data_IF_500896322512
#
_entry.id   IF_500896322512
#
_cell.length_a   1.000
_cell.length_b   1.000
_cell.length_c   1.000
_cell.angle_alpha   90.00
_cell.angle_beta   90.00
_cell.angle_gamma   90.00
#
_symmetry.space_group_name_H-M   'P 1'
#
loop_
_entity.id
_entity.type
_entity.pdbx_description
1 polymer ?
#
# COMPACT_ATOMS: atom_id res chain seq x y z
N UNK A 1 -21.18 11.62 -47.71
CA UNK A 1 -21.05 12.55 -48.72
C UNK A 1 -22.11 13.78 -49.15
N UNK A 2 -23.66 13.93 -49.24
CA UNK A 2 -24.25 14.77 -49.13
C UNK A 2 -24.71 16.11 -48.87
N UNK A 3 -24.36 16.20 -47.62
CA UNK A 3 -24.53 17.10 -46.52
C UNK A 3 -23.48 17.77 -47.30
N UNK A 4 -22.52 17.95 -47.16
CA UNK A 4 -21.29 18.88 -48.30
C UNK A 4 -21.66 19.77 -49.14
N UNK A 5 -22.11 18.99 -49.96
CA UNK A 5 -22.86 19.68 -51.57
C UNK A 5 -23.93 20.04 -51.18
N UNK A 6 -24.52 19.94 -50.68
CA UNK A 6 -26.14 20.68 -50.64
C UNK A 6 -25.86 22.30 -49.94
N UNK A 7 -24.69 21.85 -48.72
CA UNK A 7 -24.47 23.02 -48.34
C UNK A 7 -23.62 24.11 -48.96
N UNK A 8 -22.66 24.00 -50.18
CA UNK A 8 -22.26 24.33 -50.76
C UNK A 8 -23.18 25.00 -52.27
N UNK A 9 -24.14 24.25 -52.40
CA UNK A 9 -25.19 24.83 -53.54
C UNK A 9 -26.06 25.70 -52.62
N UNK A 10 -26.89 25.45 -51.50
CA UNK A 10 -27.19 26.68 -50.43
C UNK A 10 -26.57 27.84 -50.48
N UNK A 11 -25.37 27.76 -50.17
CA UNK A 11 -24.98 28.82 -49.99
C UNK A 11 -24.52 29.58 -51.04
N UNK A 12 -24.30 29.23 -52.65
CA UNK A 12 -24.37 29.91 -53.96
C UNK A 12 -25.75 30.85 -53.81
N UNK A 13 -26.49 29.71 -53.39
CA UNK A 13 -28.16 30.19 -54.32
C UNK A 13 -28.35 31.61 -53.25
N UNK A 14 -27.81 31.46 -52.01
CA UNK A 14 -27.96 33.06 -51.21
C UNK A 14 -26.71 34.24 -51.52
N UNK A 15 -25.20 33.58 -51.95
CA UNK A 15 -24.58 34.87 -52.37
C UNK A 15 -25.36 35.38 -54.15
N UNK A 16 -26.00 34.45 -54.84
CA UNK A 16 -26.40 35.34 -56.09
C UNK A 16 -28.01 35.62 -55.49
N UNK A 17 -28.80 35.23 -54.69
CA UNK A 17 -29.80 36.32 -54.23
C UNK A 17 -29.61 37.73 -53.52
N UNK A 18 -28.40 37.44 -52.26
CA UNK A 18 -27.77 38.74 -52.46
C UNK A 18 -27.14 39.89 -53.47
N UNK A 19 -26.65 39.20 -54.18
CA UNK A 19 -25.79 39.82 -55.53
C UNK A 19 -27.29 40.52 -56.26
N UNK A 20 -27.80 40.05 -56.49
CA UNK A 20 -29.17 40.42 -57.26
C UNK A 20 -30.16 41.33 -56.23
N UNK A 21 -30.18 41.04 -54.75
CA UNK A 21 -30.92 42.86 -54.60
C UNK A 21 -30.43 43.89 -54.42
N UNK A 22 -28.63 43.38 -54.34
CA UNK A 22 -27.63 45.08 -54.52
C UNK A 22 -28.39 45.80 -56.19
N UNK A 23 -28.64 44.97 -56.75
CA UNK A 23 -28.35 45.07 -58.46
C UNK A 23 -29.76 45.56 -58.84
N UNK A 24 -30.97 44.74 -57.88
CA UNK A 24 -32.07 45.43 -58.73
C UNK A 24 -33.11 45.81 -57.76
N UNK A 25 -33.07 45.91 -56.76
CA UNK A 25 -33.24 46.31 -55.83
C UNK A 25 -33.24 47.69 -54.80
N UNK A 26 -31.95 48.04 -55.07
CA UNK A 26 -31.47 49.46 -54.89
C UNK A 26 -31.38 50.47 -55.94
N UNK A 27 -32.67 51.23 -55.98
CA UNK A 27 -32.46 52.62 -56.79
C UNK A 27 -31.53 53.33 -57.11
N UNK A 28 -30.67 53.45 -58.27
CA UNK A 28 -29.17 53.99 -58.60
C UNK A 28 -28.98 55.58 -58.40
N UNK A 29 -30.07 56.25 -57.49
CA UNK A 29 -30.34 57.55 -57.09
C UNK A 29 -30.32 57.42 -56.01
N UNK A 30 -29.62 56.34 -54.96
CA UNK A 30 -28.88 56.28 -53.71
C UNK A 30 -27.41 55.18 -53.51
N UNK A 31 -27.08 54.57 -54.93
CA UNK A 31 -25.95 54.05 -54.86
C UNK A 31 -25.59 54.09 -56.48
N UNK A 32 -24.45 54.63 -56.73
CA UNK A 32 -23.81 54.77 -57.73
C UNK A 32 -23.18 53.55 -58.35
N UNK A 33 -22.70 53.03 -59.68
CA UNK A 33 -22.78 51.75 -59.91
C UNK A 33 -21.59 51.40 -59.58
N UNK A 34 -20.52 52.18 -59.53
CA UNK A 34 -19.03 51.74 -58.74
C UNK A 34 -19.27 51.13 -57.55
N UNK A 35 -20.23 51.81 -56.56
CA UNK A 35 -20.54 51.28 -55.63
C UNK A 35 -21.04 50.39 -54.92
N UNK A 36 -22.09 50.04 -55.96
CA UNK A 36 -22.97 48.52 -56.29
C UNK A 36 -21.63 47.55 -56.47
N UNK A 37 -20.57 47.96 -57.36
CA UNK A 37 -19.74 46.93 -57.54
C UNK A 37 -18.87 46.55 -56.02
N UNK A 38 -18.28 47.49 -55.29
CA UNK A 38 -17.41 47.15 -53.98
C UNK A 38 -18.36 46.66 -53.01
N UNK A 39 -19.84 46.72 -53.18
CA UNK A 39 -20.08 46.22 -52.12
C UNK A 39 -20.98 44.75 -52.36
N UNK A 40 -20.50 44.44 -53.80
CA UNK A 40 -20.71 43.20 -54.06
C UNK A 40 -19.20 42.10 -53.87
N UNK A 41 -18.30 42.98 -54.08
CA UNK A 41 -16.41 42.62 -54.02
C UNK A 41 -16.87 42.47 -52.09
N UNK A 42 -17.27 43.56 -51.37
CA UNK A 42 -17.20 43.40 -49.97
C UNK A 42 -17.89 42.28 -49.21
N UNK A 43 -18.95 41.94 -50.45
CA UNK A 43 -20.21 40.73 -49.68
C UNK A 43 -19.44 39.29 -49.46
N UNK A 44 -18.73 39.08 -50.74
CA UNK A 44 -18.09 37.83 -50.91
C UNK A 44 -17.26 37.70 -50.40
N UNK A 45 -16.24 38.90 -50.21
CA UNK A 45 -14.85 38.69 -49.25
C UNK A 45 -15.36 38.34 -47.94
N UNK A 46 -16.75 39.23 -47.45
CA UNK A 46 -17.11 38.43 -45.97
C UNK A 46 -17.64 37.29 -45.36
N UNK A 47 -18.47 36.70 -46.82
CA UNK A 47 -18.43 35.41 -46.80
C UNK A 47 -17.49 34.62 -46.86
N UNK A 48 -16.60 34.56 -47.41
CA UNK A 48 -15.19 33.78 -47.66
C UNK A 48 -14.72 34.19 -46.25
N UNK A 49 -14.78 35.46 -45.61
CA UNK A 49 -13.90 35.37 -44.42
C UNK A 49 -14.68 34.65 -42.88
N UNK A 50 -16.21 34.75 -43.21
CA UNK A 50 -16.92 33.87 -42.19
C UNK A 50 -16.45 32.32 -42.52
N UNK A 51 -16.47 32.38 -43.62
CA UNK A 51 -16.64 30.34 -43.62
C UNK A 51 -14.80 30.03 -43.14
N UNK A 52 -13.92 30.78 -43.71
CA UNK A 52 -12.58 30.71 -43.28
C UNK A 52 -12.63 30.81 -42.13
N UNK A 53 -13.22 31.84 -41.02
CA UNK A 53 -13.14 31.80 -39.76
C UNK A 53 -14.14 30.77 -39.01
N UNK A 54 -15.10 30.01 -39.22
CA UNK A 54 -15.84 28.95 -38.87
C UNK A 54 -15.27 27.73 -39.28
N UNK A 55 -14.13 27.69 -40.07
CA UNK A 55 -13.03 26.39 -40.58
C UNK A 55 -12.16 26.30 -39.48
N UNK A 56 -11.44 27.81 -38.91
CA UNK A 56 -10.21 28.37 -38.14
C UNK A 56 -10.67 27.86 -36.72
N UNK A 57 -11.89 28.27 -36.59
CA UNK A 57 -12.57 27.71 -35.31
C UNK A 57 -12.78 25.93 -34.75
N UNK A 58 -13.05 24.96 -35.96
CA UNK A 58 -13.03 24.23 -35.95
C UNK A 58 -11.72 23.38 -35.93
N UNK A 59 -10.93 23.85 -37.09
CA UNK A 59 -9.81 23.15 -36.41
C UNK A 59 -8.68 23.92 -35.18
N UNK A 60 -9.22 24.69 -34.73
CA UNK A 60 -8.92 25.42 -33.76
C UNK A 60 -8.90 24.09 -32.06
N UNK A 61 -10.63 24.02 -32.23
CA UNK A 61 -11.15 22.81 -31.99
C UNK A 61 -10.50 21.53 -32.00
N UNK A 62 -10.23 21.02 -33.13
CA UNK A 62 -9.45 19.81 -33.47
C UNK A 62 -8.05 19.66 -32.71
N UNK A 63 -6.96 20.95 -33.05
CA UNK A 63 -5.90 20.89 -32.91
C UNK A 63 -6.10 21.12 -31.18
N UNK A 64 -6.72 21.68 -30.46
CA UNK A 64 -6.33 21.70 -29.18
C UNK A 64 -6.60 19.91 -28.53
N UNK A 65 -7.75 19.72 -29.32
CA UNK A 65 -7.92 18.54 -28.42
C UNK A 65 -7.00 17.09 -29.03
N UNK A 66 -6.65 17.42 -30.14
CA UNK A 66 -5.43 16.51 -30.25
C UNK A 66 -3.97 16.98 -29.42
N UNK A 67 -3.69 18.25 -29.18
CA UNK A 67 -2.97 18.68 -28.67
C UNK A 67 -2.74 17.92 -27.06
N UNK A 68 -4.06 17.93 -26.69
CA UNK A 68 -4.86 17.49 -24.97
C UNK A 68 -4.09 16.10 -25.00
N UNK A 69 -4.68 15.14 -26.26
CA UNK A 69 -4.45 13.60 -26.53
C UNK A 69 -2.75 14.09 -26.56
N UNK A 70 -2.04 14.32 -27.32
CA UNK A 70 -0.48 14.07 -27.74
C UNK A 70 0.13 14.64 -26.08
N UNK A 71 -0.44 15.53 -25.07
CA UNK A 71 0.39 15.56 -23.91
C UNK A 71 0.44 14.59 -23.32
N UNK A 72 -1.11 14.23 -23.12
CA UNK A 72 -1.57 13.31 -22.54
C UNK A 72 -0.98 11.61 -22.40
N UNK A 73 -0.63 11.56 -24.02
CA UNK A 73 0.26 9.97 -25.09
C UNK A 73 1.68 9.89 -24.03
N UNK A 74 2.21 11.62 -24.33
CA UNK A 74 3.54 11.87 -23.78
C UNK A 74 3.84 11.90 -22.79
N UNK A 75 3.08 12.03 -21.48
CA UNK A 75 3.00 11.89 -19.86
C UNK A 75 3.03 10.17 -19.84
N UNK A 76 1.90 9.34 -20.54
CA UNK A 76 1.62 8.07 -20.05
C UNK A 76 3.16 7.10 -20.93
N UNK A 77 4.00 7.69 -22.12
CA UNK A 77 4.89 6.81 -22.71
C UNK A 77 6.21 7.59 -21.30
N UNK A 78 6.35 8.64 -21.19
CA UNK A 78 7.22 8.86 -20.46
C UNK A 78 7.19 8.35 -18.94
N UNK A 79 6.12 7.98 -18.55
CA UNK A 79 5.89 6.91 -16.76
C UNK A 79 6.20 5.63 -17.94
N UNK A 80 5.37 4.77 -18.54
CA UNK A 80 5.55 3.94 -19.05
C UNK A 80 7.52 3.36 -19.17
N UNK A 81 8.13 4.33 -20.17
CA UNK A 81 9.60 4.33 -20.37
C UNK A 81 10.22 4.36 -18.98
N UNK A 82 10.08 5.46 -17.83
CA UNK A 82 10.37 5.04 -16.80
C UNK A 82 10.01 3.96 -15.99
N UNK A 83 8.86 3.70 -15.78
CA UNK A 83 8.73 2.50 -15.37
C UNK A 83 9.19 1.08 -15.48
N UNK A 84 9.60 1.05 -16.53
CA UNK A 84 10.32 -0.37 -17.48
C UNK A 84 11.87 -0.19 -17.13
N UNK A 85 12.40 1.19 -17.15
CA UNK A 85 13.59 1.61 -16.72
C UNK A 85 13.93 0.93 -15.27
N UNK A 86 13.19 0.82 -14.14
CA UNK A 86 13.24 0.83 -12.89
C UNK A 86 12.96 -0.64 -12.17
N UNK A 87 11.48 -0.82 -13.26
CA UNK A 87 11.38 -2.45 -13.43
C UNK A 87 12.68 -3.38 -13.62
N UNK A 88 13.13 -2.93 -14.76
CA UNK A 88 14.16 -3.49 -15.11
C UNK A 88 15.09 -4.03 -13.53
N UNK A 89 15.67 -2.78 -13.31
CA UNK A 89 16.34 -2.09 -11.97
C UNK A 89 16.43 -2.91 -11.24
N UNK A 90 15.18 -3.36 -10.74
CA UNK A 90 14.47 -3.80 -9.97
C UNK A 90 14.84 -5.16 -9.93
N UNK A 91 14.07 -5.57 -11.59
CA UNK A 91 14.31 -7.52 -11.08
C UNK A 91 16.12 -7.70 -11.00
N UNK A 92 16.72 -7.06 -11.47
CA UNK A 92 18.16 -7.35 -11.63
C UNK A 92 18.71 -7.31 -9.78
N UNK A 93 18.21 -6.40 -8.88
CA UNK A 93 18.68 -6.03 -7.86
C UNK A 93 17.99 -7.67 -6.79
N UNK A 94 16.76 -7.50 -7.06
CA UNK A 94 15.89 -8.84 -7.04
C UNK A 94 16.86 -10.22 -6.57
N UNK A 95 17.14 -10.33 -7.85
CA UNK A 95 18.40 -11.45 -8.24
C UNK A 95 19.39 -11.53 -7.14
N UNK A 96 19.95 -10.28 -7.40
CA UNK A 96 20.78 -10.10 -6.61
C UNK A 96 20.91 -10.88 -4.85
N UNK A 97 20.22 -10.03 -4.99
CA UNK A 97 19.55 -10.27 -2.94
C UNK A 97 18.93 -12.11 -2.69
N UNK A 98 18.45 -12.54 -4.13
CA UNK A 98 18.03 -14.10 -4.08
C UNK A 98 19.68 -14.65 -3.97
N UNK A 99 20.42 -14.30 -4.75
CA UNK A 99 21.98 -14.79 -4.42
C UNK A 99 22.75 -14.90 -3.81
N UNK A 100 22.17 -13.54 -3.26
CA UNK A 100 22.86 -13.49 -1.77
C UNK A 100 22.52 -14.11 -0.68
N UNK A 101 20.79 -14.39 -0.39
CA UNK A 101 19.94 -15.19 0.48
C UNK A 101 20.13 -16.13 0.36
N UNK A 102 20.64 -17.24 -0.21
CA UNK A 102 21.27 -18.38 -1.29
C UNK A 102 22.77 -18.93 -0.93
N UNK A 103 23.73 -17.74 -0.70
CA UNK A 103 24.73 -17.65 -0.09
C UNK A 103 24.92 -18.71 1.02
N UNK A 104 25.93 -19.74 0.81
CA UNK A 104 26.46 -20.89 1.85
C UNK A 104 27.34 -19.41 2.57
N UNK A 105 27.86 -20.50 4.37
CA UNK A 105 28.69 -19.64 4.69
C UNK A 105 29.94 -19.99 4.49
N UNK A 106 30.93 -18.45 4.33
CA UNK A 106 32.50 -19.08 3.99
C UNK A 106 33.11 -19.73 5.86
N UNK A 107 33.59 -20.85 5.35
CA UNK A 107 33.93 -21.29 6.03
C UNK A 107 35.61 -21.50 6.69
N UNK A 108 36.65 -21.08 6.95
CA UNK A 108 37.73 -20.71 7.04
C UNK A 108 38.28 -22.28 7.39
N UNK A 109 40.08 -22.14 6.85
CA UNK A 109 40.64 -23.47 6.95
C UNK A 109 40.90 -24.31 7.81
N UNK A 110 40.10 -24.27 9.20
CA UNK A 110 40.22 -24.81 10.12
C UNK A 110 38.42 -25.34 10.60
N UNK A 111 37.54 -25.41 9.58
CA UNK A 111 36.35 -25.19 9.28
C UNK A 111 35.57 -24.63 10.38
N UNK A 112 35.77 -23.54 11.03
CA UNK A 112 35.18 -22.36 11.28
C UNK A 112 34.00 -21.74 10.75
N UNK A 113 33.19 -20.83 11.00
CA UNK A 113 32.14 -20.14 10.00
C UNK A 113 33.16 -18.83 10.13
N UNK A 114 34.11 -18.04 8.90
CA UNK A 114 34.77 -16.70 8.48
C UNK A 114 34.40 -15.71 8.14
N UNK A 115 32.72 -15.93 7.56
CA UNK A 115 32.09 -14.86 7.58
C UNK A 115 30.26 -15.60 6.99
N UNK A 116 29.29 -15.00 7.74
CA UNK A 116 28.38 -15.85 7.61
C UNK A 116 27.99 -15.35 6.07
N UNK A 117 27.49 -16.26 5.68
CA UNK A 117 26.30 -16.06 4.14
C UNK A 117 25.02 -15.59 4.61
N UNK A 118 24.17 -15.43 3.47
CA UNK A 118 23.02 -14.78 3.03
C UNK A 118 21.94 -15.45 3.93
N UNK A 119 22.22 -17.21 3.88
CA UNK A 119 21.21 -17.92 4.73
C UNK A 119 21.72 -17.78 6.00
N UNK A 120 22.67 -18.06 6.68
CA UNK A 120 22.43 -17.81 8.47
C UNK A 120 22.54 -16.06 8.45
N UNK A 121 22.41 -14.85 7.80
CA UNK A 121 22.35 -14.12 8.16
C UNK A 121 21.07 -13.59 8.05
N UNK A 122 20.27 -14.75 7.21
CA UNK A 122 18.40 -14.23 7.24
C UNK A 122 17.89 -15.00 8.39
N UNK A 123 18.50 -16.34 8.51
CA UNK A 123 18.15 -17.16 9.80
C UNK A 123 18.50 -16.30 11.18
N UNK A 124 19.26 -15.39 10.99
CA UNK A 124 19.73 -14.71 12.46
C UNK A 124 18.71 -13.60 12.63
N UNK A 125 18.33 -12.74 11.50
CA UNK A 125 17.06 -12.18 11.36
C UNK A 125 15.74 -12.45 11.71
N UNK A 126 15.96 -13.92 11.68
CA UNK A 126 14.67 -14.80 11.81
C UNK A 126 14.43 -14.97 13.65
N UNK A 127 15.36 -15.06 14.03
CA UNK A 127 15.85 -15.19 15.62
C UNK A 127 15.95 -14.07 16.47
N UNK A 128 15.54 -13.17 15.87
CA UNK A 128 15.80 -11.48 16.56
C UNK A 128 14.38 -11.39 17.39
N UNK A 129 14.30 -11.14 18.41
CA UNK A 129 13.09 -10.86 18.90
C UNK A 129 11.65 -9.61 18.87
N UNK A 130 12.70 -8.39 18.16
CA UNK A 130 11.97 -7.48 18.50
C UNK A 130 11.97 -6.75 17.02
N UNK A 131 10.94 -5.79 16.41
CA UNK A 131 10.75 -5.53 15.02
C UNK A 131 12.74 -4.45 14.74
N UNK A 132 12.70 -3.96 16.43
CA UNK A 132 13.78 -2.78 15.90
C UNK A 132 14.97 -3.60 15.75
N UNK A 133 15.43 -4.21 16.64
CA UNK A 133 16.95 -5.71 16.28
C UNK A 133 16.58 -5.89 15.08
N UNK A 134 15.59 -6.50 14.18
CA UNK A 134 15.55 -6.64 12.50
C UNK A 134 16.06 -5.86 11.67
N UNK A 135 15.05 -4.43 11.88
CA UNK A 135 15.11 -3.08 11.36
C UNK A 135 17.10 -3.08 11.07
N UNK A 136 17.46 -2.68 12.14
CA UNK A 136 18.61 -2.02 12.26
C UNK A 136 19.58 -2.95 11.86
N UNK A 137 19.52 -4.56 11.61
CA UNK A 137 20.39 -5.11 11.23
C UNK A 137 20.14 -5.09 9.72
N UNK A 138 18.61 -4.99 8.87
CA UNK A 138 18.43 -4.84 7.83
C UNK A 138 19.37 -2.99 7.11
N UNK A 139 19.19 -2.12 8.21
CA UNK A 139 19.50 -1.08 7.71
C UNK A 139 20.96 -1.35 7.12
N UNK A 140 21.10 -0.08 6.07
CA UNK A 140 22.84 -0.13 5.57
C UNK A 140 23.32 -1.22 4.83
N UNK A 141 22.28 -2.64 4.93
CA UNK A 141 22.76 -3.51 4.56
C UNK A 141 23.40 -3.45 2.86
N UNK A 142 24.73 -4.15 2.36
CA UNK A 142 25.15 -3.26 1.04
C UNK A 142 24.55 -3.47 0.05
N UNK A 143 24.05 -5.18 0.31
CA UNK A 143 23.26 -5.74 -1.10
C UNK A 143 21.53 -5.77 -1.10
N UNK A 144 21.22 -5.34 0.62
CA UNK A 144 19.25 -5.18 0.39
C UNK A 144 19.01 -3.83 0.29
N UNK A 145 19.50 -3.26 0.91
CA UNK A 145 19.45 -1.29 0.60
C UNK A 145 19.07 -0.98 -0.38
N UNK A 146 19.98 -1.15 -1.34
CA UNK A 146 20.47 -0.56 -2.60
C UNK A 146 18.81 -1.29 -3.25
N UNK A 147 18.44 -2.94 -2.92
CA UNK A 147 16.92 -3.15 -3.38
C UNK A 147 15.89 -2.30 -2.96
N UNK A 148 15.68 -2.13 -1.39
CA UNK A 148 14.70 -1.48 -0.69
C UNK A 148 14.13 0.15 -1.80
N UNK A 149 15.71 0.76 -1.82
CA UNK A 149 15.38 2.27 -2.43
C UNK A 149 15.05 2.13 -3.43
N UNK A 150 15.42 1.08 -4.81
CA UNK A 150 14.59 1.33 -5.75
C UNK A 150 13.03 0.86 -5.70
N UNK A 151 12.80 -0.74 -5.13
CA UNK A 151 12.03 -1.03 -5.02
C UNK A 151 10.60 0.49 -4.28
N UNK A 152 11.01 1.16 -3.36
CA UNK A 152 10.47 2.83 -2.87
C UNK A 152 10.23 3.76 -4.25
N UNK A 153 11.55 3.69 -4.87
CA UNK A 153 11.04 4.72 -5.64
C UNK A 153 10.82 3.69 -6.90
N UNK A 154 10.26 2.68 -7.27
CA UNK A 154 9.92 2.07 -7.79
C UNK A 154 7.86 2.36 -7.63
N UNK A 155 7.29 2.24 -6.65
CA UNK A 155 6.40 2.61 -6.10
C UNK A 155 5.91 3.84 -5.96
N UNK A 156 6.59 4.45 -5.78
CA UNK A 156 6.30 6.17 -5.87
C UNK A 156 6.54 6.75 -7.00
N UNK A 157 7.23 6.25 -8.16
CA UNK A 157 6.46 6.71 -9.32
C UNK A 157 5.76 6.24 -10.54
N UNK A 158 4.43 4.93 -9.23
CA UNK A 158 3.53 4.76 -9.62
C UNK A 158 2.65 5.42 -8.94
N UNK A 159 2.70 5.80 -7.83
CA UNK A 159 1.61 6.50 -6.92
C UNK A 159 1.61 8.19 -7.62
N UNK A 160 3.09 8.73 -7.57
CA UNK A 160 3.32 9.63 -7.94
C UNK A 160 2.33 10.36 -9.74
N UNK A 161 2.56 9.21 -10.25
CA UNK A 161 1.44 8.60 -11.97
C UNK A 161 0.19 9.24 -11.61
N UNK A 162 -0.36 8.41 -10.74
CA UNK A 162 -1.89 7.94 -10.19
C UNK A 162 -2.42 7.40 -9.23
N UNK A 163 -2.86 8.69 -8.53
CA UNK A 163 -3.82 8.12 -6.78
C UNK A 163 -4.65 6.74 -7.11
N UNK A 164 -5.45 6.81 -8.27
CA UNK A 164 -6.67 5.77 -8.94
C UNK A 164 -6.49 4.14 -8.35
N UNK A 165 -6.62 3.85 -7.80
CA UNK A 165 -7.00 1.93 -7.37
C UNK A 165 -6.62 1.39 -8.54
N UNK A 166 -7.55 1.70 -9.79
CA UNK A 166 -7.02 0.41 -11.17
C UNK A 166 -6.06 0.75 -11.68
N UNK A 167 -5.72 1.74 -11.62
CA UNK A 167 -3.95 2.37 -12.20
C UNK A 167 -3.03 2.05 -11.47
N UNK A 168 -3.03 1.95 -10.11
CA UNK A 168 -1.68 1.86 -9.60
C UNK A 168 -2.08 0.29 -9.66
N UNK A 169 -2.97 -0.38 -9.03
CA UNK A 169 -2.51 -1.70 -9.04
C UNK A 169 -2.12 -2.28 -10.34
N UNK A 170 -2.72 -2.28 -11.17
CA UNK A 170 -2.23 -2.54 -12.69
C UNK A 170 -0.91 -3.17 -12.67
N UNK A 171 0.38 -2.21 -12.13
CA UNK A 171 1.79 -2.23 -11.87
C UNK A 171 1.92 -2.22 -10.64
N UNK A 172 1.36 -2.38 -9.60
CA UNK A 172 2.21 -3.10 -7.97
C UNK A 172 1.45 -4.38 -8.22
N UNK A 173 0.77 -4.81 -8.93
CA UNK A 173 0.34 -6.26 -8.71
C UNK A 173 1.00 -7.36 -9.17
N UNK A 174 1.72 -7.20 -10.77
CA UNK A 174 2.66 -7.71 -11.54
C UNK A 174 3.96 -8.03 -10.06
N UNK A 175 4.11 -6.69 -9.87
CA UNK A 175 5.29 -6.24 -9.08
C UNK A 175 5.61 -7.18 -7.89
N UNK A 176 4.60 -7.14 -7.28
CA UNK A 176 4.43 -7.85 -5.70
C UNK A 176 4.46 -9.87 -6.33
N UNK A 177 4.12 -10.04 -7.47
CA UNK A 177 4.33 -11.65 -7.60
C UNK A 177 5.36 -12.07 -7.56
N UNK A 178 6.45 -10.88 -8.72
CA UNK A 178 8.07 -11.56 -9.14
C UNK A 178 8.80 -11.73 -7.81
N UNK A 179 8.13 -11.19 -6.44
CA UNK A 179 9.32 -11.23 -5.38
C UNK A 179 8.75 -12.11 -4.58
N UNK A 180 10.23 -12.83 -4.15
CA UNK A 180 10.21 -14.02 -3.39
C UNK A 180 9.53 -13.75 -1.72
N UNK A 181 9.21 -14.62 -1.04
CA UNK A 181 8.69 -14.38 -0.01
C UNK A 181 9.50 -14.20 0.56
N UNK A 182 10.59 -14.76 1.08
CA UNK A 182 11.99 -14.16 1.91
C UNK A 182 12.26 -12.80 1.64
N UNK A 183 11.98 -12.52 0.93
CA UNK A 183 12.70 -10.74 -0.13
C UNK A 183 10.99 -10.26 0.46
N UNK A 184 10.00 -10.38 0.77
CA UNK A 184 8.57 -9.56 0.87
C UNK A 184 8.77 -9.60 2.34
N UNK A 185 9.37 -10.72 2.81
CA UNK A 185 9.46 -10.33 4.92
C UNK A 185 10.37 -9.38 5.11
N UNK A 186 11.60 -9.23 4.48
CA UNK A 186 12.73 -8.49 4.57
C UNK A 186 12.33 -6.88 4.15
N UNK A 187 11.46 -6.88 2.88
CA UNK A 187 10.46 -5.30 2.75
C UNK A 187 9.79 -4.93 3.73
N UNK A 188 9.00 -5.88 4.53
CA UNK A 188 8.07 -5.49 5.28
C UNK A 188 9.21 -5.11 6.80
N UNK A 189 9.67 -6.09 6.97
CA UNK A 189 10.55 -5.91 8.12
C UNK A 189 11.56 -4.56 8.35
N UNK A 190 12.05 -4.18 7.00
CA UNK A 190 12.71 -2.83 6.82
C UNK A 190 11.83 -1.26 6.71
N UNK A 191 10.10 -2.12 6.72
CA UNK A 191 9.05 -0.47 6.76
C UNK A 191 8.45 -0.52 7.74
N UNK A 192 8.59 -1.80 8.91
CA UNK A 192 7.74 -1.85 10.31
C UNK A 192 7.77 -0.35 10.64
N UNK A 193 9.06 0.01 10.60
CA UNK A 193 9.35 0.75 12.00
C UNK A 193 9.56 2.55 10.83
N UNK A 194 8.75 3.58 11.28
CA UNK A 194 8.46 4.26 10.80
C UNK A 194 9.30 6.04 11.22
N UNK A 195 9.53 5.54 13.03
CA UNK A 195 10.36 6.44 13.77
C UNK A 195 11.59 6.10 14.17
N UNK A 196 12.21 7.01 14.27
CA UNK A 196 13.50 7.00 14.74
C UNK A 196 13.46 6.79 16.72
N UNK A 197 14.53 5.80 16.92
CA UNK A 197 14.73 5.63 17.98
C UNK A 197 14.38 6.90 19.23
N UNK A 198 13.47 6.53 19.87
CA UNK A 198 13.53 7.22 21.30
C UNK A 198 12.46 8.92 20.70
N UNK A 199 12.63 9.03 19.11
CA UNK A 199 11.62 10.49 18.72
C UNK A 199 10.75 9.74 17.65
N UNK A 200 9.67 10.83 17.89
CA UNK A 200 8.66 11.35 17.00
C UNK A 200 8.53 11.52 15.76
N UNK A 201 10.18 11.78 15.04
CA UNK A 201 10.54 12.09 13.89
C UNK A 201 10.28 11.14 12.69
N UNK A 202 10.09 11.27 11.28
CA UNK A 202 10.21 9.69 10.22
C UNK A 202 11.94 9.62 10.02
N UNK A 203 12.05 8.43 9.63
CA UNK A 203 12.93 7.69 9.17
C UNK A 203 13.27 7.66 8.18
N UNK A 204 12.51 8.42 7.39
CA UNK A 204 12.30 8.59 5.64
C UNK A 204 11.29 7.12 5.17
N UNK A 205 10.73 6.25 6.26
CA UNK A 205 9.99 5.33 5.76
C UNK A 205 8.98 4.97 5.75
N UNK A 206 8.09 6.36 6.09
CA UNK A 206 6.86 6.51 6.32
C UNK A 206 6.26 6.08 4.53
N UNK A 207 6.25 7.31 3.79
CA UNK A 207 5.80 7.23 2.78
C UNK A 207 5.98 5.51 1.71
N UNK A 208 7.28 4.91 1.85
CA UNK A 208 7.07 3.93 1.87
C UNK A 208 6.38 2.36 2.20
N UNK A 209 6.26 2.92 3.77
CA UNK A 209 4.93 2.22 4.15
C UNK A 209 3.65 2.14 4.19
N UNK A 210 3.58 3.47 3.92
CA UNK A 210 1.64 4.06 2.81
C UNK A 210 1.84 3.37 1.58
N UNK A 211 2.95 3.53 0.57
CA UNK A 211 2.27 2.72 -0.89
C UNK A 211 2.79 1.90 -0.95
N UNK A 212 3.40 0.31 0.18
CA UNK A 212 3.05 -0.67 0.41
C UNK A 212 1.40 -1.51 0.84
N UNK A 213 0.85 -0.28 1.85
CA UNK A 213 -0.31 -0.37 3.04
C UNK A 213 -1.43 -0.32 1.72
N UNK A 214 -1.64 1.01 0.57
CA UNK A 214 -2.18 1.38 -0.03
C UNK A 214 -2.76 0.45 -1.42
N UNK A 215 -1.23 -0.89 -1.30
CA UNK A 215 -1.28 -1.25 -2.88
C UNK A 215 -1.61 -2.63 -1.87
N UNK A 216 -2.09 -3.02 -0.92
CA UNK A 216 -2.20 -4.35 -0.53
C UNK A 216 -0.93 -5.25 -0.75
N UNK A 217 0.20 -4.89 -0.99
CA UNK A 217 1.57 -5.26 -1.31
C UNK A 217 1.58 -6.76 -0.65
N UNK A 218 1.61 -6.72 0.09
CA UNK A 218 1.66 -8.05 0.93
C UNK A 218 0.37 -9.33 1.08
N UNK A 219 -0.90 -8.76 0.33
CA UNK A 219 -1.67 -9.78 -0.06
C UNK A 219 -1.88 -11.14 0.42
N UNK A 220 -0.63 -11.78 0.14
CA UNK A 220 -0.73 -13.24 -0.54
C UNK A 220 0.92 -13.57 0.68
N UNK A 221 1.46 -13.01 1.09
CA UNK A 221 2.60 -12.91 1.76
C UNK A 221 2.77 -13.37 2.79
N UNK A 222 2.88 -14.68 3.92
CA UNK A 222 3.62 -15.30 5.23
C UNK A 222 4.11 -14.82 5.67
N UNK A 223 4.57 -14.22 6.77
CA UNK A 223 5.60 -13.58 7.32
C UNK A 223 5.63 -14.64 8.35
N UNK A 224 5.19 -15.99 8.96
CA UNK A 224 5.74 -16.58 9.97
C UNK A 224 6.26 -18.04 9.25
N UNK A 225 6.68 -17.87 7.84
CA UNK A 225 7.21 -19.21 6.93
C UNK A 225 8.18 -18.73 6.33
N UNK A 226 9.75 -19.58 6.46
CA UNK A 226 10.74 -19.12 5.90
C UNK A 226 10.92 -19.14 4.05
N UNK A 227 9.37 -20.34 3.27
CA UNK A 227 9.06 -21.09 2.29
C UNK A 227 7.70 -20.45 2.26
N UNK A 228 7.28 -20.41 0.92
CA UNK A 228 5.90 -20.19 0.43
C UNK A 228 4.78 -21.09 1.12
N UNK A 229 4.07 -21.25 2.05
CA UNK A 229 3.48 -22.29 2.82
C UNK A 229 1.61 -22.03 1.86
N UNK A 230 1.05 -23.00 2.44
CA UNK A 230 -0.50 -22.61 2.22
C UNK A 230 -0.88 -22.66 3.56
N UNK A 231 -1.63 -21.15 3.79
CA UNK A 231 -2.06 -20.92 5.00
C UNK A 231 -2.75 -21.56 5.83
N UNK A 232 -3.77 -22.58 5.08
CA UNK A 232 -4.25 -24.10 5.98
C UNK A 232 -3.39 -24.74 6.70
N UNK A 233 -1.78 -24.39 6.04
CA UNK A 233 -0.55 -25.69 6.91
C UNK A 233 0.32 -25.02 7.78
N UNK A 234 -0.20 -23.88 8.23
CA UNK A 234 0.79 -23.22 8.91
C UNK A 234 -0.65 -22.46 9.89
N UNK A 235 -1.73 -22.32 9.74
CA UNK A 235 -2.68 -21.48 10.80
C UNK A 235 -2.68 -21.93 12.41
N UNK A 236 -2.60 -23.47 12.55
CA UNK A 236 -2.17 -24.13 13.93
C UNK A 236 -1.29 -23.57 14.50
N UNK A 237 0.05 -23.35 13.56
CA UNK A 237 1.20 -23.09 14.12
C UNK A 237 0.97 -21.24 14.74
N UNK A 238 0.48 -20.41 13.68
CA UNK A 238 0.58 -19.20 14.31
C UNK A 238 -0.59 -18.95 15.52
N UNK A 239 -1.89 -19.82 15.24
CA UNK A 239 -2.75 -19.62 16.50
C UNK A 239 -1.94 -19.98 17.96
N UNK A 240 -1.12 -21.26 17.33
CA UNK A 240 -0.30 -21.64 18.93
C UNK A 240 0.70 -20.31 19.63
N UNK A 241 1.13 -20.18 18.83
CA UNK A 241 2.13 -18.82 18.78
C UNK A 241 1.53 -17.71 19.37
N UNK A 242 0.46 -17.62 19.11
CA UNK A 242 -0.49 -15.96 19.35
C UNK A 242 -1.24 -16.35 21.18
N UNK A 243 -1.53 -18.01 21.15
CA UNK A 243 -1.17 -18.53 22.57
C UNK A 243 -0.31 -18.40 23.85
N UNK A 244 0.69 -18.84 22.85
CA UNK A 244 2.19 -19.17 23.78
C UNK A 244 2.56 -17.55 24.43
N UNK A 245 2.14 -16.72 23.22
CA UNK A 245 3.47 -15.28 23.39
C UNK A 245 2.17 -14.49 23.77
N UNK A 246 0.93 -14.56 23.68
CA UNK A 246 -0.37 -14.07 24.19
C UNK A 246 -1.17 -13.91 24.95
N UNK A 247 -1.47 -14.90 24.97
CA UNK A 247 -2.91 -15.45 25.88
C UNK A 247 -2.13 -16.04 27.20
N UNK A 248 -1.08 -16.87 27.36
CA UNK A 248 -0.41 -17.40 28.17
C UNK A 248 0.40 -16.25 29.20
N UNK A 249 1.01 -15.24 28.69
CA UNK A 249 1.64 -14.46 29.36
C UNK A 249 0.76 -13.59 30.41
N UNK A 250 -0.75 -13.36 29.18
CA UNK A 250 -2.03 -12.45 30.29
C UNK A 250 -2.49 -13.12 31.21
N UNK A 251 -2.43 -14.19 31.34
CA UNK A 251 -3.32 -15.20 32.00
C UNK A 251 -2.58 -15.45 33.49
N UNK A 252 -1.33 -15.36 33.11
CA UNK A 252 0.22 -15.75 34.03
C UNK A 252 0.29 -14.13 34.78
N UNK A 253 0.09 -12.80 33.91
CA UNK A 253 0.10 -11.69 35.32
C UNK A 253 -1.49 -11.90 35.64
N UNK A 254 -2.34 -11.82 35.40
CA UNK A 254 -3.58 -11.66 35.75
C UNK A 254 -4.21 -13.26 37.02
N UNK A 255 -3.53 -13.93 37.07
CA UNK A 255 -3.05 -14.66 38.36
C UNK A 255 -2.23 -14.46 39.53
N UNK A 256 -0.93 -14.07 39.04
CA UNK A 256 0.13 -13.32 40.41
C UNK A 256 -1.14 -11.98 40.96
N UNK A 257 -1.62 -11.36 39.63
CA UNK A 257 -2.29 -10.45 40.12
C UNK A 257 -3.56 -10.08 40.78
N UNK A 258 -4.30 -11.63 41.27
CA UNK A 258 -5.36 -11.79 42.05
C UNK A 258 -4.35 -12.73 43.03
N UNK A 259 -3.99 -13.24 43.29
CA UNK A 259 -2.70 -13.83 44.30
C UNK A 259 -2.03 -12.78 45.18
N UNK A 260 -1.44 -11.76 44.80
CA UNK A 260 -0.40 -10.66 45.39
C UNK A 260 -1.33 -9.44 45.49
N UNK A 261 -2.52 -8.72 45.08
CA UNK A 261 -2.86 -7.56 44.48
C UNK A 261 -1.43 -6.88 43.73
N UNK A 262 -0.88 -6.84 43.61
CA UNK A 262 0.23 -6.31 42.95
C UNK A 262 -0.01 -6.02 41.10
N UNK A 263 0.15 -4.93 40.66
CA UNK A 263 0.51 -4.51 39.21
C UNK A 263 1.43 -5.28 38.88
N UNK A 264 1.75 -6.07 38.00
CA UNK A 264 2.69 -6.25 37.24
C UNK A 264 3.10 -5.24 36.12
N UNK A 265 3.97 -4.78 35.91
CA UNK A 265 4.10 -3.27 34.41
C UNK A 265 5.09 -3.92 33.86
N UNK A 266 4.87 -4.98 33.33
CA UNK A 266 5.49 -5.90 32.00
C UNK A 266 4.97 -5.67 30.98
N UNK A 267 5.77 -5.27 29.64
CA UNK A 267 5.31 -4.95 28.53
C UNK A 267 5.14 -6.63 28.23
N UNK A 268 3.62 -6.36 27.11
CA UNK A 268 3.84 -7.92 26.19
C UNK A 268 3.85 -8.10 25.24
N UNK A 269 5.50 -8.07 24.64
CA UNK A 269 5.35 -7.54 23.29
C UNK A 269 4.99 -8.83 22.31
N UNK A 270 4.58 -8.16 21.23
CA UNK A 270 4.41 -9.15 20.06
C UNK A 270 5.40 -9.43 19.74
N UNK A 271 5.36 -10.87 19.22
CA UNK A 271 6.53 -11.42 18.26
C UNK A 271 6.85 -10.68 17.44
N UNK A 272 7.79 -10.29 16.42
CA UNK A 272 7.63 -9.31 15.14
C UNK A 272 7.12 -10.28 14.30
N UNK A 273 7.19 -10.92 13.57
CA UNK A 273 6.43 -11.28 12.49
C UNK A 273 5.23 -11.50 12.57
N UNK A 274 4.33 -11.43 14.16
CA UNK A 274 3.10 -11.20 13.99
C UNK A 274 2.73 -9.84 14.40
N UNK A 275 3.53 -8.96 14.72
CA UNK A 275 3.86 -7.72 14.25
C UNK A 275 3.43 -6.83 13.23
N UNK A 276 4.38 -7.92 12.48
CA UNK A 276 4.21 -7.34 10.85
C UNK A 276 2.44 -7.56 9.98
N UNK A 277 1.64 -8.74 10.71
CA UNK A 277 0.49 -9.25 9.97
C UNK A 277 -0.11 -8.06 10.84
N UNK A 278 0.06 -7.83 11.83
CA UNK A 278 -0.92 -6.00 11.98
C UNK A 278 -0.79 -4.89 11.51
N UNK A 279 0.78 -4.59 11.06
CA UNK A 279 1.17 -3.53 9.85
C UNK A 279 0.54 -3.52 8.98
N UNK A 280 0.62 -5.05 8.37
CA UNK A 280 0.75 -5.19 6.49
C UNK A 280 -0.60 -6.15 6.39
N UNK A 281 -1.64 -5.58 6.20
CA UNK A 281 -2.63 -6.84 5.45
C UNK A 281 -1.98 -8.11 4.58
N UNK A 282 -2.27 -9.00 5.13
CA UNK A 282 -2.04 -10.50 4.82
C UNK A 282 -2.91 -11.67 5.07
N UNK A 283 -2.72 -12.90 4.88
CA UNK A 283 -3.55 -13.77 4.92
C UNK A 283 -4.00 -14.30 6.17
N UNK A 284 -2.95 -13.67 7.49
CA UNK A 284 -3.59 -13.68 8.90
C UNK A 284 -4.23 -12.88 9.29
N UNK A 285 -4.31 -11.28 9.24
CA UNK A 285 -4.79 -10.35 9.57
C UNK A 285 -6.56 -10.44 10.24
N UNK A 286 -6.91 -10.91 9.32
CA UNK A 286 -8.32 -11.10 9.66
C UNK A 286 -8.10 -12.28 11.43
N UNK A 287 -7.22 -13.48 10.88
CA UNK A 287 -6.93 -13.80 12.41
C UNK A 287 -6.63 -12.99 13.73
N UNK A 288 -5.21 -12.23 13.02
CA UNK A 288 -4.69 -11.37 14.47
C UNK A 288 -5.34 -10.69 14.90
N UNK A 289 -6.48 -10.09 14.03
CA UNK A 289 -7.01 -8.84 15.02
C UNK A 289 -8.55 -8.91 15.30
N UNK A 290 -8.61 -10.65 15.06
CA UNK A 290 -9.87 -11.40 16.11
C UNK A 290 -8.91 -11.57 17.95
N UNK A 291 -7.64 -12.06 17.36
CA UNK A 291 -6.88 -11.83 18.97
C UNK A 291 -6.86 -10.76 19.93
N UNK A 292 -6.56 -9.38 19.22
CA UNK A 292 -6.29 -8.19 19.42
C UNK A 292 -7.45 -7.92 20.07
N UNK A 293 -8.32 -8.35 19.23
CA UNK A 293 -10.09 -7.56 19.16
C UNK A 293 -10.52 -8.27 20.83
N UNK A 294 -10.00 -9.66 20.48
CA UNK A 294 -10.57 -10.68 22.11
C UNK A 294 -9.62 -9.99 23.42
N UNK A 295 -8.45 -9.44 23.82
CA UNK A 295 -7.72 -9.14 24.55
C UNK A 295 -8.18 -8.93 25.81
N UNK A 296 -9.35 -8.19 26.34
CA UNK A 296 -10.34 -7.35 27.30
C UNK A 296 -11.21 -8.21 27.73
N UNK A 297 -11.52 -9.32 26.54
CA UNK A 297 -12.52 -10.67 26.73
C UNK A 297 -11.64 -11.73 27.53
N UNK A 298 -10.30 -11.80 27.08
CA UNK A 298 -9.48 -12.75 27.70
C UNK A 298 -8.75 -12.46 29.33
N UNK A 299 -8.71 -10.87 29.06
CA UNK A 299 -8.80 -10.48 30.77
C UNK A 299 -9.47 -10.89 31.87
N UNK A 300 -10.46 -10.30 31.56
CA UNK A 300 -12.31 -10.27 31.84
C UNK A 300 -12.12 -12.14 32.63
N UNK A 301 -12.37 -12.87 31.87
CA UNK A 301 -12.42 -14.31 32.07
C UNK A 301 -11.30 -14.94 32.71
N UNK A 302 -9.93 -14.25 32.33
CA UNK A 302 -8.71 -14.98 33.17
C UNK A 302 -9.45 -14.61 34.73
N UNK A 303 -9.54 -13.21 34.60
CA UNK A 303 -9.53 -12.20 35.94
C UNK A 303 -10.91 -13.42 37.07
N UNK A 304 -12.17 -13.76 36.56
CA UNK A 304 -13.03 -14.19 36.91
C UNK A 304 -12.61 -15.55 37.71
N UNK A 305 -11.97 -16.08 36.38
CA UNK A 305 -11.77 -17.73 36.40
C UNK A 305 -10.77 -17.59 38.21
N UNK A 306 -10.01 -17.00 37.97
CA UNK A 306 -8.90 -17.17 39.12
C UNK A 306 -9.18 -16.31 40.42
N UNK A 307 -10.02 -15.04 40.49
CA UNK A 307 -11.08 -15.30 41.58
C UNK A 307 -11.66 -15.74 42.36
N UNK A 308 -12.65 -16.62 41.59
CA UNK A 308 -13.51 -17.85 41.80
C UNK A 308 -12.41 -19.12 42.47
N UNK A 309 -11.59 -19.20 41.72
CA UNK A 309 -10.57 -20.35 42.56
C UNK A 309 -9.93 -20.08 43.90
N UNK A 310 -9.85 -18.66 44.17
CA UNK A 310 -9.17 -18.31 45.28
C UNK A 310 -10.75 -18.22 46.31
N UNK A 311 -11.55 -17.68 45.71
CA UNK A 311 -12.59 -17.28 46.92
C UNK A 311 -13.48 -19.30 47.10
N UNK A 312 -12.76 -19.94 46.59
CA UNK A 312 -13.17 -21.75 46.48
C UNK A 312 -12.24 -21.88 47.60
N UNK A 313 -11.16 -21.30 47.73
CA UNK A 313 -10.07 -22.19 48.74
C UNK A 313 -10.58 -21.56 49.56
N UNK A 314 -10.64 -20.23 50.10
CA UNK A 314 -10.61 -19.38 51.12
C UNK A 314 -12.18 -20.20 51.96
N UNK A 315 -12.98 -20.23 51.45
CA UNK A 315 -14.37 -21.01 52.02
C UNK A 315 -14.12 -22.23 52.19
N UNK A 316 -12.87 -23.14 51.58
CA UNK A 316 -12.47 -24.41 51.62
C UNK A 316 -11.73 -24.22 53.33
N UNK A 317 -11.03 -23.48 53.80
CA UNK A 317 -9.98 -23.40 54.72
C UNK A 317 -11.02 -22.75 55.99
N UNK A 318 -11.58 -21.57 55.39
CA UNK A 318 -12.52 -21.31 56.69
C UNK A 318 -13.60 -22.51 57.35
N UNK A 319 -14.11 -23.57 56.58
CA UNK A 319 -14.84 -24.93 57.07
C UNK A 319 -13.80 -25.10 57.94
N UNK A 320 -12.45 -25.42 57.42
CA UNK A 320 -11.49 -26.76 58.39
C UNK A 320 -11.27 -25.23 59.61
N UNK A 321 -11.27 -24.09 59.89
CA UNK A 321 -11.33 -23.36 60.96
C UNK A 321 -12.37 -23.85 61.69
N UNK A 322 -13.47 -23.26 61.12
CA UNK A 322 -14.83 -23.71 62.05
C UNK A 322 -14.64 -25.10 62.40
N UNK A 323 -14.32 -26.13 61.82
CA UNK A 323 -14.64 -27.51 62.33
C UNK A 323 -13.61 -27.56 63.42
N UNK A 324 -12.57 -27.09 63.31
CA UNK A 324 -10.84 -27.28 64.15
C UNK A 324 -11.21 -26.55 65.26
N UNK A 325 -12.27 -25.14 65.54
CA UNK A 325 -12.89 -24.31 66.60
C UNK A 325 -14.04 -25.22 67.81
N UNK A 326 -14.64 -25.91 66.48
CA UNK A 326 -15.95 -26.60 66.96
C UNK A 326 -15.31 -28.02 67.60
N UNK A 327 -14.30 -28.78 67.29
CA UNK A 327 -13.76 -29.68 68.16
C UNK A 327 -13.09 -29.12 69.27
N UNK A 328 -12.23 -28.28 69.23
CA UNK A 328 -11.37 -27.82 70.50
C UNK A 328 -12.61 -27.12 71.66
N UNK A 329 -14.00 -26.12 71.13
CA UNK A 329 -14.95 -26.17 72.32
C UNK A 329 -15.56 -27.44 72.46
N UNK A 330 -15.65 -28.43 72.42
CA UNK A 330 -16.09 -29.68 72.69
C UNK A 330 -15.54 -30.49 73.74
N UNK A 331 -14.05 -30.49 73.35
CA UNK A 331 -12.96 -31.18 74.43
C UNK A 331 -12.81 -30.12 75.24
N UNK A 332 -13.23 -28.41 75.47
CA UNK A 332 -12.45 -27.97 76.89
C UNK A 332 -14.17 -27.79 77.10
N UNK A 333 -15.28 -28.82 77.27
CA UNK A 333 -16.55 -28.82 78.08
C UNK A 333 -16.46 -30.01 78.36
#
# INVERSE_FOLDING_TARGET
MYTRFFKFLFRYIVIAFAVYIIWFYIPDNEMKFNDKITASIALIALIIAWDSAVSSKSSGDIAQKTFEENQRSANFNNFEQRYNSLLALHNDLHKSVGIFLDSPDKMDGKGGIAASGGKSYFQNIRKMKTLEEAHNTLMGHSVISPYMRVLYHLLKHIFTYSTNPDIYKKYTSPLRSLIRNDVLYLVALNTAIIYKDGSLDDNGYQEFQEYLQKSDFFEHTIFTADEYKNFNAVKSEVEFSFDQNFNIPIRNYIFNYVKTLRFQNDVIDLHKDLMLCVIFKNPFTPLVNSYIDNVSLVVKESYKYHLGQVCKSENRYLGLLNDLCAYYEKENK
#
